data_IF_321715410655
#
_entry.id   IF_321715410655
#
_cell.length_a   1.000
_cell.length_b   1.000
_cell.length_c   1.000
_cell.angle_alpha   90.00
_cell.angle_beta   90.00
_cell.angle_gamma   90.00
#
_symmetry.space_group_name_H-M   'P 1'
#
loop_
_entity.id
_entity.type
_entity.pdbx_description
1 polymer ?
#
# COMPACT_ATOMS: atom_id res chain seq x y z
N UNK A 1 -3.67 7.61 -40.23
CA UNK A 1 -4.71 8.83 -38.54
C UNK A 1 -3.55 9.72 -38.71
N UNK A 2 -3.94 11.05 -38.55
CA UNK A 2 -3.10 12.42 -38.25
C UNK A 2 -2.83 12.34 -36.88
N UNK A 3 -1.57 12.31 -36.35
CA UNK A 3 -1.43 11.99 -35.19
C UNK A 3 -1.58 13.60 -34.16
N UNK A 4 -2.52 13.39 -33.65
CA UNK A 4 -2.32 14.69 -32.02
C UNK A 4 -1.84 14.91 -31.55
N UNK A 5 -1.30 16.06 -31.36
CA UNK A 5 -0.43 16.45 -30.34
C UNK A 5 -0.84 16.45 -29.28
N UNK A 6 0.13 15.60 -27.90
CA UNK A 6 -0.03 15.94 -26.49
C UNK A 6 -0.42 16.69 -25.93
N UNK A 7 -0.20 18.43 -26.81
CA UNK A 7 0.04 19.36 -26.22
C UNK A 7 -1.30 19.94 -26.95
N UNK A 8 -2.18 19.31 -27.16
CA UNK A 8 -3.66 19.89 -27.55
C UNK A 8 -4.82 18.66 -26.89
N UNK A 9 -5.19 18.68 -25.59
CA UNK A 9 -5.34 18.65 -24.58
C UNK A 9 -6.59 17.50 -24.88
N UNK A 10 -7.75 18.41 -25.28
CA UNK A 10 -8.69 18.48 -25.62
C UNK A 10 -9.15 17.98 -26.85
N UNK A 11 -8.61 17.92 -28.00
CA UNK A 11 -8.32 17.09 -29.25
C UNK A 11 -7.92 15.68 -28.55
N UNK A 12 -6.81 15.67 -27.91
CA UNK A 12 -6.46 14.06 -27.36
C UNK A 12 -7.37 13.20 -26.36
N UNK A 13 -7.81 14.29 -25.41
CA UNK A 13 -8.90 13.58 -24.75
C UNK A 13 -10.38 12.99 -25.45
N UNK A 14 -10.51 13.73 -26.55
CA UNK A 14 -11.26 13.21 -27.54
C UNK A 14 -11.46 12.32 -28.12
N UNK A 15 -10.10 12.12 -28.74
CA UNK A 15 -10.26 11.02 -29.36
C UNK A 15 -9.66 9.63 -28.70
N UNK A 16 -9.48 9.76 -27.26
CA UNK A 16 -9.27 8.59 -26.50
C UNK A 16 -10.84 8.33 -25.76
N UNK A 17 -11.73 9.50 -26.36
CA UNK A 17 -13.47 9.43 -25.63
C UNK A 17 -13.72 8.27 -26.79
N UNK A 18 -13.39 8.34 -28.43
CA UNK A 18 -14.04 7.59 -29.46
C UNK A 18 -13.45 6.50 -29.75
N UNK A 19 -12.20 6.22 -28.77
CA UNK A 19 -11.57 5.02 -29.54
C UNK A 19 -12.70 3.77 -28.25
N UNK A 20 -13.48 4.71 -27.28
CA UNK A 20 -13.93 3.29 -25.96
C UNK A 20 -15.61 3.73 -26.31
N UNK A 21 -16.14 5.18 -26.93
CA UNK A 21 -17.71 4.92 -26.72
C UNK A 21 -18.15 4.81 -27.80
N UNK A 22 -18.56 4.24 -28.66
CA UNK A 22 -19.59 3.63 -29.83
C UNK A 22 -20.93 4.43 -30.31
N UNK A 23 -20.77 4.78 -30.90
CA UNK A 23 -22.61 5.08 -31.44
C UNK A 23 -23.07 6.66 -30.69
N UNK A 24 -21.73 7.07 -30.52
CA UNK A 24 -21.94 8.65 -29.92
C UNK A 24 -22.45 9.59 -30.78
N UNK A 25 -23.90 10.50 -30.39
CA UNK A 25 -24.52 10.81 -31.51
C UNK A 25 -24.00 12.47 -31.23
N UNK A 26 -23.46 13.30 -30.36
CA UNK A 26 -23.20 14.59 -30.26
C UNK A 26 -21.72 14.61 -29.32
N UNK A 27 -21.20 15.53 -29.14
CA UNK A 27 -19.86 16.05 -27.89
C UNK A 27 -20.60 15.98 -26.46
N UNK A 28 -21.81 16.33 -26.37
CA UNK A 28 -22.22 16.41 -25.43
C UNK A 28 -22.79 15.09 -24.60
N UNK A 29 -23.16 13.81 -25.77
CA UNK A 29 -22.78 12.63 -25.84
C UNK A 29 -21.83 12.06 -25.07
N UNK A 30 -20.71 12.26 -26.04
CA UNK A 30 -19.38 11.78 -25.55
C UNK A 30 -18.48 12.22 -24.15
N UNK A 31 -19.15 13.33 -24.01
CA UNK A 31 -18.83 14.07 -22.75
C UNK A 31 -19.87 13.61 -21.33
N UNK A 32 -20.40 13.09 -21.95
CA UNK A 32 -21.51 12.27 -20.75
C UNK A 32 -20.86 10.65 -20.10
N UNK A 33 -20.66 11.24 -19.05
CA UNK A 33 -20.15 9.67 -18.26
C UNK A 33 -21.24 9.55 -16.79
N UNK A 34 -22.37 8.52 -16.66
CA UNK A 34 -22.61 8.14 -16.16
C UNK A 34 -24.21 9.01 -15.44
N UNK A 35 -24.81 9.75 -16.55
CA UNK A 35 -25.73 10.65 -16.70
C UNK A 35 -25.13 12.04 -16.62
N UNK A 36 -23.77 12.41 -15.89
CA UNK A 36 -23.35 13.81 -16.14
C UNK A 36 -22.92 14.25 -17.07
N UNK A 37 -22.79 15.19 -17.79
CA UNK A 37 -22.36 15.74 -18.81
C UNK A 37 -21.41 16.48 -18.45
N UNK A 38 -19.85 16.10 -19.08
CA UNK A 38 -18.79 17.50 -18.05
C UNK A 38 -18.27 18.03 -19.09
N UNK A 39 -17.49 19.24 -18.38
CA UNK A 39 -17.69 20.29 -19.21
C UNK A 39 -16.20 19.89 -20.44
N UNK A 40 -15.62 19.21 -20.28
CA UNK A 40 -14.49 19.26 -21.35
C UNK A 40 -14.83 17.45 -21.51
N UNK A 41 -13.84 17.33 -22.94
CA UNK A 41 -13.38 15.56 -23.00
C UNK A 41 -12.66 15.51 -22.18
N UNK A 42 -11.28 15.70 -21.61
CA UNK A 42 -10.32 15.75 -20.21
C UNK A 42 -11.07 15.19 -19.52
N UNK A 43 -12.00 15.93 -18.82
CA UNK A 43 -12.55 15.75 -17.46
C UNK A 43 -13.45 14.24 -17.35
N UNK A 44 -14.50 14.17 -18.82
CA UNK A 44 -14.83 13.15 -19.59
C UNK A 44 -14.45 11.72 -19.05
N UNK A 45 -13.48 11.98 -19.81
CA UNK A 45 -12.26 10.78 -20.01
C UNK A 45 -11.74 10.55 -18.69
N UNK A 46 -11.00 11.41 -17.60
CA UNK A 46 -10.62 11.57 -16.25
C UNK A 46 -11.44 10.49 -15.37
N UNK A 47 -13.01 11.46 -15.40
CA UNK A 47 -13.93 10.67 -14.58
C UNK A 47 -14.15 8.98 -15.00
N UNK A 48 -14.39 9.05 -16.22
CA UNK A 48 -14.72 7.25 -16.91
C UNK A 48 -13.48 6.73 -16.31
N UNK A 49 -11.94 7.33 -16.58
CA UNK A 49 -11.07 6.37 -16.17
C UNK A 49 -10.98 5.56 -14.56
N UNK A 50 -11.21 6.93 -13.96
CA UNK A 50 -11.81 6.64 -11.84
C UNK A 50 -12.45 5.72 -11.49
N UNK A 51 -13.31 5.56 -12.50
CA UNK A 51 -14.92 4.54 -12.04
C UNK A 51 -14.85 3.32 -12.83
N UNK A 52 -13.87 3.02 -13.86
CA UNK A 52 -13.39 1.96 -14.69
C UNK A 52 -12.36 1.26 -14.10
N UNK A 53 -11.71 2.05 -13.25
CA UNK A 53 -10.69 1.54 -12.40
C UNK A 53 -10.94 0.96 -10.73
N UNK A 54 -11.62 1.83 -9.96
CA UNK A 54 -12.45 1.21 -8.79
C UNK A 54 -13.01 0.20 -9.10
N UNK A 55 -14.38 0.19 -10.00
CA UNK A 55 -14.98 -1.01 -10.63
C UNK A 55 -13.96 -2.40 -10.42
N UNK A 56 -13.00 -2.32 -11.50
CA UNK A 56 -12.03 -3.46 -11.33
C UNK A 56 -11.43 -3.79 -10.66
N UNK A 57 -11.43 -2.67 -9.74
CA UNK A 57 -10.54 -3.22 -8.24
C UNK A 57 -11.24 -3.81 -7.20
N UNK A 58 -13.09 -3.67 -7.03
CA UNK A 58 -13.66 -3.61 -5.98
C UNK A 58 -13.85 -5.27 -6.32
N UNK A 59 -13.94 -5.86 -7.46
CA UNK A 59 -13.57 -7.19 -8.08
C UNK A 59 -12.52 -8.11 -7.45
N UNK A 60 -11.48 -7.77 -6.98
CA UNK A 60 -10.34 -8.84 -6.17
C UNK A 60 -9.31 -7.84 -5.29
N UNK A 61 -9.48 -6.98 -4.89
CA UNK A 61 -9.32 -6.38 -3.84
C UNK A 61 -9.96 -6.32 -2.54
N UNK A 62 -9.35 -5.98 -1.47
CA UNK A 62 -9.70 -5.73 -0.28
C UNK A 62 -10.30 -3.91 0.31
N UNK A 63 -11.35 -3.90 0.56
CA UNK A 63 -11.52 -2.40 1.11
C UNK A 63 -10.28 -1.44 1.55
N UNK A 64 -9.15 -1.96 2.76
CA UNK A 64 -7.82 -0.92 2.88
C UNK A 64 -7.40 -0.84 1.32
N UNK A 65 -7.34 -1.83 0.26
CA UNK A 65 -6.53 -1.66 -0.98
C UNK A 65 -7.23 -0.67 -1.42
N UNK A 66 -8.38 -0.75 -1.41
CA UNK A 66 -9.88 0.57 -2.24
C UNK A 66 -9.27 1.75 -1.57
N UNK A 67 -9.43 2.10 -0.27
CA UNK A 67 -9.19 3.25 0.21
C UNK A 67 -7.70 3.37 0.21
N UNK A 68 -6.87 3.23 -0.23
CA UNK A 68 -5.43 3.54 -0.72
C UNK A 68 -5.17 3.49 -2.06
N UNK A 69 -6.37 2.61 -3.08
CA UNK A 69 -6.34 3.16 -4.24
C UNK A 69 -7.11 4.46 -4.53
N UNK A 70 -7.85 4.74 -3.92
CA UNK A 70 -9.31 6.42 -3.68
C UNK A 70 -8.43 7.32 -3.23
N UNK A 71 -7.37 7.32 -2.48
CA UNK A 71 -6.05 7.91 -1.60
C UNK A 71 -5.10 8.52 -3.12
N UNK A 72 -4.65 7.35 -3.78
CA UNK A 72 -3.88 7.75 -4.74
C UNK A 72 -4.79 8.14 -6.21
N UNK A 73 -5.71 8.01 -6.21
CA UNK A 73 -6.82 8.88 -7.21
C UNK A 73 -7.14 10.02 -7.06
N UNK A 74 -7.42 10.50 -5.60
CA UNK A 74 -7.26 11.85 -5.11
C UNK A 74 -5.60 12.41 -5.36
N UNK A 75 -5.02 11.80 -4.99
CA UNK A 75 -2.92 12.03 -5.33
C UNK A 75 -2.90 12.54 -6.83
N UNK A 76 -3.05 12.14 -7.34
CA UNK A 76 -2.38 12.16 -8.89
C UNK A 76 -3.63 11.72 -10.22
N UNK A 77 -4.72 11.49 -10.16
CA UNK A 77 -6.15 11.18 -10.64
C UNK A 77 -6.87 12.67 -11.46
N UNK A 78 -6.33 13.52 -10.44
CA UNK A 78 -7.08 15.22 -10.77
C UNK A 78 -8.80 14.85 -11.03
N UNK A 79 -8.92 14.60 -10.35
CA UNK A 79 -10.49 13.75 -10.04
C UNK A 79 -11.40 15.18 -10.22
N UNK A 80 -12.47 16.01 -10.60
CA UNK A 80 -12.91 17.16 -10.62
C UNK A 80 -14.05 17.03 -9.30
N UNK A 81 -14.52 15.64 -9.12
CA UNK A 81 -15.53 15.39 -7.94
C UNK A 81 -15.27 14.49 -7.15
N UNK A 82 -14.43 15.14 -5.89
CA UNK A 82 -14.25 13.63 -5.15
C UNK A 82 -15.35 13.45 -4.31
N UNK A 83 -16.49 14.72 -3.61
CA UNK A 83 -17.36 13.94 -2.54
C UNK A 83 -18.22 13.00 -3.71
N UNK A 84 -18.54 12.98 -5.04
CA UNK A 84 -19.34 12.35 -5.59
C UNK A 84 -18.56 10.90 -6.04
N UNK A 85 -17.32 10.85 -6.12
CA UNK A 85 -16.51 9.91 -6.04
C UNK A 85 -16.26 8.76 -4.86
N UNK A 86 -16.10 9.64 -3.51
CA UNK A 86 -16.60 9.13 -2.39
C UNK A 86 -18.33 8.67 -2.22
N UNK A 87 -19.33 9.50 -2.53
CA UNK A 87 -20.32 8.99 -2.54
C UNK A 87 -21.08 7.49 -3.16
N UNK A 88 -20.50 7.64 -4.08
CA UNK A 88 -20.40 6.42 -5.01
C UNK A 88 -19.99 4.89 -4.48
N UNK A 89 -18.65 5.17 -3.89
CA UNK A 89 -17.98 4.14 -3.02
C UNK A 89 -18.03 3.72 -2.48
N UNK A 90 -18.21 4.53 -1.18
CA UNK A 90 -18.44 4.26 0.10
C UNK A 90 -18.54 3.27 0.56
N UNK A 91 -19.65 2.24 0.69
CA UNK A 91 -19.88 1.18 1.06
C UNK A 91 -18.85 0.18 0.54
N UNK A 92 -18.38 -0.38 -0.61
CA UNK A 92 -17.37 -1.09 -0.46
C UNK A 92 -15.25 -0.71 -0.03
N UNK A 93 -15.43 0.81 0.16
CA UNK A 93 -14.81 1.79 0.90
C UNK A 93 -14.77 1.19 2.36
N UNK A 94 -15.84 1.21 3.20
CA UNK A 94 -16.07 1.17 4.34
C UNK A 94 -16.44 -0.71 4.25
N UNK A 95 -16.85 -1.51 3.99
CA UNK A 95 -17.38 -3.27 3.85
C UNK A 95 -16.42 -3.81 5.35
N UNK A 96 -15.46 -3.69 5.32
CA UNK A 96 -15.09 -4.09 6.81
C UNK A 96 -15.26 -3.80 7.82
N UNK A 97 -14.87 -2.23 8.03
CA UNK A 97 -15.45 -1.22 9.28
C UNK A 97 -16.85 -1.37 9.36
N UNK A 98 -17.77 -1.52 8.26
CA UNK A 98 -19.33 -1.64 8.77
C UNK A 98 -19.62 -2.76 9.40
N UNK A 99 -18.68 -3.94 9.26
CA UNK A 99 -18.52 -5.41 9.42
C UNK A 99 -18.50 -5.08 11.00
N UNK A 100 -17.48 -4.48 11.09
CA UNK A 100 -16.86 -4.35 12.34
C UNK A 100 -16.89 -3.55 13.37
N UNK A 101 -17.88 -2.58 12.94
CA UNK A 101 -18.49 -1.35 14.17
C UNK A 101 -20.33 -0.94 13.60
N UNK A 102 -19.97 -0.49 12.73
CA UNK A 102 -21.99 -0.23 11.77
C UNK A 102 -22.35 0.43 10.63
N UNK A 103 -23.37 0.51 10.32
CA UNK A 103 -23.58 1.16 9.12
C UNK A 103 -23.01 3.00 8.95
N UNK A 104 -23.40 3.61 9.99
CA UNK A 104 -22.59 4.98 10.50
C UNK A 104 -22.00 4.90 10.74
N UNK A 105 -21.05 4.44 11.67
CA UNK A 105 -19.82 4.36 11.96
C UNK A 105 -18.85 4.07 10.81
N UNK A 106 -19.03 3.23 9.91
CA UNK A 106 -17.86 2.82 9.17
C UNK A 106 -17.50 3.34 8.25
N UNK A 107 -18.54 4.05 7.66
CA UNK A 107 -18.00 5.14 6.59
C UNK A 107 -17.12 6.31 7.18
N UNK A 108 -17.48 6.46 8.65
CA UNK A 108 -15.97 7.61 9.22
C UNK A 108 -15.21 6.94 9.65
N UNK A 109 -15.18 5.79 9.69
CA UNK A 109 -13.72 5.13 9.38
C UNK A 109 -12.75 5.26 8.67
N UNK A 110 -13.65 4.53 7.46
CA UNK A 110 -12.83 4.61 6.35
C UNK A 110 -12.61 6.02 5.72
N UNK A 111 -13.37 6.92 6.01
CA UNK A 111 -12.60 8.38 5.84
C UNK A 111 -11.51 8.65 6.50
N UNK A 112 -11.26 8.60 7.86
CA UNK A 112 -9.96 8.70 8.65
C UNK A 112 -9.00 7.79 8.37
N UNK A 113 -8.85 7.01 7.57
CA UNK A 113 -7.77 6.02 7.28
C UNK A 113 -7.42 6.50 5.54
N UNK A 114 -8.42 7.01 4.98
CA UNK A 114 -8.18 7.74 4.24
C UNK A 114 -7.30 9.18 3.60
N UNK A 115 -7.99 9.98 5.44
CA UNK A 115 -7.03 11.04 5.60
C UNK A 115 -5.48 10.58 5.90
N UNK A 116 -5.54 9.73 6.58
CA UNK A 116 -3.84 9.40 6.39
C UNK A 116 -3.32 9.01 5.26
N UNK A 117 -3.86 8.47 4.23
CA UNK A 117 -2.98 8.14 2.99
C UNK A 117 -2.91 9.20 2.64
N UNK A 118 -4.01 10.17 2.69
CA UNK A 118 -3.88 11.81 1.49
C UNK A 118 -2.29 12.77 2.07
N UNK A 119 -2.44 12.15 3.74
CA UNK A 119 -1.27 13.17 4.25
C UNK A 119 0.31 12.85 3.60
N UNK A 120 0.17 12.03 2.77
CA UNK A 120 1.37 11.29 1.77
C UNK A 120 1.69 12.03 0.20
N UNK A 121 0.26 12.63 0.32
CA UNK A 121 0.23 13.62 -0.97
C UNK A 121 -0.16 14.84 -0.89
N UNK A 122 0.24 15.27 0.23
CA UNK A 122 0.06 16.81 0.74
C UNK A 122 -1.12 17.26 0.58
N UNK A 123 -2.45 16.19 0.53
CA UNK A 123 -3.75 16.66 0.93
C UNK A 123 -4.53 16.68 1.67
N UNK A 124 -5.54 17.23 2.21
CA UNK A 124 -6.38 17.30 3.08
C UNK A 124 -8.06 17.06 2.52
N UNK A 125 -8.59 17.01 3.61
CA UNK A 125 -10.28 17.06 3.27
C UNK A 125 -10.88 18.06 2.89
N UNK A 126 -10.47 19.42 3.68
CA UNK A 126 -10.80 20.70 2.91
C UNK A 126 -10.56 21.04 1.56
N UNK A 127 -9.19 20.93 1.05
CA UNK A 127 -8.86 20.74 -0.10
C UNK A 127 -10.07 19.96 -1.21
N UNK A 128 -10.10 18.76 -0.24
CA UNK A 128 -11.45 17.56 -1.46
C UNK A 128 -12.39 17.55 -1.19
N UNK A 129 -12.93 18.89 -0.28
CA UNK A 129 -14.30 19.23 -0.37
C UNK A 129 -15.47 17.56 0.17
N UNK A 130 -14.32 16.77 0.83
CA UNK A 130 -15.15 15.79 1.49
C UNK A 130 -15.68 15.69 3.37
N UNK A 131 -16.35 15.36 3.71
CA UNK A 131 -16.86 15.09 5.01
C UNK A 131 -15.79 15.33 6.13
N UNK A 132 -15.72 16.28 6.78
CA UNK A 132 -15.09 16.45 7.93
C UNK A 132 -15.45 15.27 8.65
N UNK A 133 -14.29 14.38 9.75
CA UNK A 133 -14.63 13.48 10.54
C UNK A 133 -14.79 13.92 11.89
N UNK A 134 -16.01 13.92 12.11
CA UNK A 134 -16.00 14.40 14.13
C UNK A 134 -16.01 12.89 14.39
N UNK A 135 -14.40 12.50 14.65
CA UNK A 135 -14.71 11.11 15.29
C UNK A 135 -14.61 11.59 17.00
N UNK A 136 -15.24 10.37 17.87
CA UNK A 136 -14.60 9.95 19.04
C UNK A 136 -13.07 10.35 18.83
N UNK A 137 -12.53 10.89 20.70
CA UNK A 137 -11.36 10.18 20.88
C UNK A 137 -10.86 9.11 20.35
N UNK A 138 -11.27 7.89 20.46
CA UNK A 138 -11.06 6.98 19.79
C UNK A 138 -9.68 6.70 19.34
N UNK A 139 -9.78 7.43 18.27
CA UNK A 139 -8.85 7.44 16.38
C UNK A 139 -7.26 8.40 16.49
N UNK A 140 -6.92 8.81 18.26
CA UNK A 140 -5.85 9.08 18.28
C UNK A 140 -4.82 8.06 18.36
N UNK A 141 -5.49 6.56 17.97
CA UNK A 141 -4.44 5.34 18.13
C UNK A 141 -4.68 5.00 16.53
N UNK A 142 -5.53 5.21 15.56
CA UNK A 142 -5.20 4.63 14.31
C UNK A 142 -3.79 4.34 14.42
N UNK A 143 -3.66 3.20 13.29
CA UNK A 143 -2.14 2.93 13.05
C UNK A 143 -1.55 3.93 11.79
N UNK A 144 -0.44 4.11 12.02
CA UNK A 144 0.12 5.03 10.79
C UNK A 144 0.07 4.28 9.61
N UNK A 145 -0.10 4.69 8.58
CA UNK A 145 -0.31 4.24 6.80
C UNK A 145 0.92 3.02 6.64
N UNK A 146 1.93 2.97 7.10
CA UNK A 146 3.00 1.99 7.12
C UNK A 146 2.48 0.66 8.08
N UNK A 147 1.87 0.91 9.47
CA UNK A 147 1.67 0.38 10.42
C UNK A 147 0.64 -0.84 9.39
N UNK A 148 -0.90 0.19 9.32
CA UNK A 148 -1.72 -0.84 8.22
C UNK A 148 -1.26 -1.73 6.94
N UNK A 149 -0.19 -1.19 6.54
CA UNK A 149 -0.09 -1.68 5.25
C UNK A 149 1.28 -3.25 5.47
N UNK A 150 2.06 -3.07 6.86
CA UNK A 150 2.45 -4.07 7.06
C UNK A 150 1.60 -5.08 7.78
N UNK A 151 0.37 -4.16 8.78
CA UNK A 151 -0.45 -5.30 8.81
C UNK A 151 -1.10 -6.70 7.93
N UNK A 152 -1.72 -5.68 6.92
CA UNK A 152 -2.06 -6.83 5.64
C UNK A 152 -1.47 -7.57 4.88
N UNK A 153 0.31 -6.97 5.10
CA UNK A 153 1.59 -7.92 4.39
C UNK A 153 1.48 -8.80 5.29
N UNK A 154 1.66 -9.05 6.90
CA UNK A 154 1.15 -9.67 7.89
C UNK A 154 0.24 -10.95 7.78
N UNK A 155 -0.86 -10.54 7.57
CA UNK A 155 -1.95 -11.27 7.79
C UNK A 155 -2.16 -12.08 6.16
N UNK A 156 -1.50 -11.51 5.51
CA UNK A 156 -1.89 -12.13 3.98
C UNK A 156 -0.72 -13.29 4.20
N UNK A 157 0.68 -12.93 4.60
CA UNK A 157 1.66 -13.94 4.47
C UNK A 157 1.63 -15.09 5.64
N UNK A 158 1.03 -14.62 6.63
CA UNK A 158 0.20 -15.74 7.75
C UNK A 158 -0.28 -16.97 7.17
N UNK A 159 -1.27 -16.56 6.13
CA UNK A 159 -2.27 -17.37 5.35
C UNK A 159 -1.54 -18.01 4.39
N UNK A 160 0.24 -18.22 4.09
CA UNK A 160 0.55 -18.73 3.08
C UNK A 160 1.76 -19.32 3.73
N UNK A 161 1.97 -18.90 4.99
CA UNK A 161 3.07 -20.18 5.80
C UNK A 161 2.82 -21.57 5.68
N UNK A 162 3.60 -22.64 5.63
CA UNK A 162 3.70 -24.04 5.71
C UNK A 162 3.56 -24.37 7.37
N UNK A 163 3.14 -25.44 7.26
CA UNK A 163 3.18 -25.99 9.00
C UNK A 163 4.53 -25.89 9.75
N UNK A 164 5.67 -26.08 9.07
CA UNK A 164 7.10 -26.13 9.76
C UNK A 164 7.43 -24.36 10.33
N UNK A 165 7.13 -23.40 8.92
CA UNK A 165 6.95 -21.75 9.07
C UNK A 165 6.55 -21.68 10.16
N UNK A 166 4.95 -22.56 10.22
CA UNK A 166 3.72 -21.87 11.19
C UNK A 166 3.92 -22.21 12.76
N UNK A 167 4.65 -23.51 13.10
CA UNK A 167 5.53 -23.43 14.04
C UNK A 167 6.37 -22.43 14.49
N UNK A 168 7.28 -22.36 13.70
CA UNK A 168 8.33 -21.29 14.40
C UNK A 168 7.68 -20.18 14.40
N UNK A 169 7.02 -19.44 13.79
CA UNK A 169 6.60 -18.50 13.97
C UNK A 169 5.84 -18.58 15.12
N UNK A 170 4.44 -19.68 15.56
CA UNK A 170 4.28 -19.18 16.65
C UNK A 170 5.28 -19.23 17.70
N UNK A 171 6.06 -19.94 17.81
CA UNK A 171 7.16 -20.21 18.65
C UNK A 171 7.52 -18.58 19.22
N UNK A 172 8.06 -17.91 18.16
CA UNK A 172 9.05 -16.52 17.95
C UNK A 172 7.57 -15.26 19.01
N UNK A 173 6.16 -15.36 18.07
CA UNK A 173 5.25 -14.16 18.61
C UNK A 173 4.51 -14.61 19.56
N UNK A 174 5.12 -16.12 19.98
CA UNK A 174 4.81 -16.25 21.61
C UNK A 174 6.08 -15.86 22.73
N UNK A 175 7.09 -16.50 22.53
CA UNK A 175 8.33 -15.68 23.23
C UNK A 175 8.39 -13.54 23.09
N UNK A 176 7.83 -13.21 22.10
CA UNK A 176 7.62 -11.64 22.32
C UNK A 176 6.60 -11.67 23.09
N UNK A 177 5.07 -12.26 22.70
CA UNK A 177 4.18 -11.26 24.00
C UNK A 177 3.52 -12.42 24.97
N UNK A 178 4.32 -13.07 25.18
CA UNK A 178 3.84 -13.80 26.67
C UNK A 178 4.15 -13.33 28.28
N UNK A 179 5.53 -12.72 27.83
CA UNK A 179 6.30 -12.00 28.84
C UNK A 179 6.73 -12.96 29.99
N UNK A 180 6.41 -14.34 30.19
CA UNK A 180 6.88 -15.16 31.18
C UNK A 180 8.43 -14.75 31.33
N UNK A 181 9.25 -14.93 32.65
CA UNK A 181 10.40 -14.53 32.71
C UNK A 181 11.20 -16.12 32.57
N UNK A 182 10.88 -17.33 32.65
CA UNK A 182 11.44 -18.07 31.84
C UNK A 182 11.31 -18.19 30.66
N UNK A 183 10.71 -17.57 29.35
CA UNK A 183 11.19 -17.72 28.24
C UNK A 183 12.33 -17.35 27.42
N UNK A 184 12.64 -18.69 26.62
CA UNK A 184 14.02 -18.48 25.70
C UNK A 184 13.34 -17.40 24.79
N UNK A 185 14.39 -16.23 24.24
CA UNK A 185 14.17 -15.03 23.57
C UNK A 185 15.26 -15.11 22.67
N UNK A 186 16.12 -16.25 22.48
CA UNK A 186 17.14 -16.26 21.23
C UNK A 186 17.32 -17.60 20.51
N UNK A 187 16.76 -17.49 19.51
CA UNK A 187 16.22 -18.38 18.35
C UNK A 187 17.16 -18.53 17.05
N UNK A 188 17.92 -19.53 16.98
CA UNK A 188 18.75 -19.86 15.82
C UNK A 188 17.84 -20.58 14.89
N UNK A 189 17.27 -20.33 13.23
CA UNK A 189 16.76 -20.76 12.55
C UNK A 189 17.78 -21.36 11.48
N UNK A 190 17.98 -22.92 11.48
CA UNK A 190 18.51 -23.21 10.34
C UNK A 190 17.52 -24.11 9.53
N UNK A 191 17.74 -23.69 8.32
CA UNK A 191 16.60 -24.48 6.86
C UNK A 191 18.14 -24.43 6.27
N UNK A 192 17.55 -25.38 4.85
CA UNK A 192 18.20 -25.90 4.05
C UNK A 192 17.22 -24.65 2.69
N UNK A 193 18.21 -24.78 1.81
CA UNK A 193 18.22 -23.35 0.86
C UNK A 193 17.19 -24.07 -0.13
N UNK A 194 16.32 -22.81 0.16
CA UNK A 194 14.76 -22.74 -0.97
C UNK A 194 13.58 -23.42 -0.01
N UNK A 195 13.77 -23.51 1.04
CA UNK A 195 13.13 -23.58 2.24
C UNK A 195 11.57 -22.69 2.48
N UNK A 196 11.91 -21.49 2.00
CA UNK A 196 11.70 -20.10 2.38
C UNK A 196 11.75 -19.36 3.83
N UNK A 197 13.09 -19.78 4.31
CA UNK A 197 13.14 -18.91 5.41
C UNK A 197 12.78 -17.20 5.52
N UNK A 198 13.58 -16.68 4.01
CA UNK A 198 13.38 -15.43 3.48
C UNK A 198 11.68 -14.74 3.68
N UNK A 199 10.67 -16.14 3.30
CA UNK A 199 9.44 -15.41 3.58
C UNK A 199 9.30 -15.84 4.75
N UNK A 200 9.04 -16.68 5.93
CA UNK A 200 9.30 -16.71 7.08
C UNK A 200 9.73 -15.19 8.01
N UNK A 201 11.41 -15.00 7.76
CA UNK A 201 11.39 -13.92 7.84
C UNK A 201 10.77 -11.86 7.64
N UNK A 202 10.42 -12.22 6.27
CA UNK A 202 9.35 -11.08 6.33
C UNK A 202 8.13 -11.27 6.84
N UNK A 203 7.60 -12.64 7.17
CA UNK A 203 6.28 -12.59 7.58
C UNK A 203 5.94 -12.04 8.98
N UNK A 204 7.50 -12.27 9.43
CA UNK A 204 7.23 -11.90 11.21
C UNK A 204 7.79 -10.44 11.38
N UNK A 205 8.79 -9.94 9.72
CA UNK A 205 8.77 -8.34 9.94
C UNK A 205 7.74 -7.67 10.16
N UNK A 206 6.47 -8.21 8.91
CA UNK A 206 5.63 -7.37 8.98
C UNK A 206 4.70 -7.42 9.63
N UNK A 207 4.78 -8.51 10.13
CA UNK A 207 3.41 -9.06 11.68
C UNK A 207 4.06 -8.19 12.90
N UNK A 208 5.13 -8.50 13.13
CA UNK A 208 5.86 -7.65 14.25
C UNK A 208 5.16 -5.91 13.96
N UNK A 209 6.29 -5.64 12.67
CA UNK A 209 5.64 -3.81 12.67
C UNK A 209 4.06 -3.38 12.36
N UNK A 210 3.22 -4.59 12.29
CA UNK A 210 1.75 -4.10 11.72
C UNK A 210 1.21 -4.12 13.48
N UNK A 211 1.63 -4.40 14.35
CA UNK A 211 1.59 -4.21 15.43
C UNK A 211 2.24 -3.39 16.65
N UNK A 212 2.25 -2.22 15.47
CA UNK A 212 3.10 -1.27 16.38
C UNK A 212 4.35 -1.12 16.86
N UNK A 213 5.21 -2.45 16.68
CA UNK A 213 6.69 -2.61 17.74
C UNK A 213 7.22 -2.20 16.35
N UNK A 214 8.43 -1.97 16.86
CA UNK A 214 9.86 -1.96 17.09
C UNK A 214 10.39 -2.99 16.51
N UNK A 215 10.66 -3.06 15.11
CA UNK A 215 11.89 -4.36 14.80
C UNK A 215 13.06 -3.55 14.17
N UNK A 216 14.34 -4.22 14.17
CA UNK A 216 15.76 -4.15 13.65
C UNK A 216 15.83 -5.36 12.83
N UNK A 217 15.78 -5.49 11.27
CA UNK A 217 16.01 -6.27 10.68
C UNK A 217 17.65 -6.26 10.26
N UNK A 218 18.01 -7.08 10.01
CA UNK A 218 19.97 -7.15 9.71
C UNK A 218 20.44 -7.87 9.09
N UNK A 219 21.38 -7.74 8.00
CA UNK A 219 21.70 -9.01 7.38
C UNK A 219 23.49 -8.67 7.57
N UNK A 220 24.32 -9.98 7.13
CA UNK A 220 25.69 -10.04 6.91
C UNK A 220 25.94 -9.13 6.19
N UNK A 221 25.58 -9.50 5.22
CA UNK A 221 26.22 -8.65 3.44
C UNK A 221 25.46 -7.76 3.11
N UNK A 222 26.02 -7.04 2.13
CA UNK A 222 24.51 -6.06 1.11
C UNK A 222 23.71 -7.27 0.51
N UNK A 223 24.55 -7.46 -0.25
CA UNK A 223 23.12 -8.84 -0.83
C UNK A 223 22.05 -9.38 -0.36
N UNK A 224 22.24 -10.20 0.88
CA UNK A 224 21.65 -10.19 1.45
C UNK A 224 20.58 -9.12 2.36
N UNK A 225 20.81 -8.57 2.70
CA UNK A 225 19.99 -7.35 3.05
C UNK A 225 19.13 -6.36 1.64
N UNK A 226 19.61 -6.55 0.52
CA UNK A 226 18.54 -6.31 -0.71
C UNK A 226 17.99 -7.87 -0.71
N UNK A 227 17.92 -8.72 -0.60
CA UNK A 227 17.13 -9.86 -0.56
C UNK A 227 16.21 -10.04 0.71
N UNK A 228 15.78 -9.37 1.18
CA UNK A 228 15.25 -8.85 2.75
C UNK A 228 14.51 -7.65 2.46
N UNK A 229 13.14 -7.39 2.14
CA UNK A 229 12.98 -6.10 2.20
C UNK A 229 12.86 -5.65 3.16
N UNK A 230 13.32 -3.83 3.03
CA UNK A 230 13.61 -3.15 4.58
C UNK A 230 14.68 -3.89 5.19
N UNK A 231 15.65 -4.50 4.93
CA UNK A 231 17.11 -5.23 6.08
C UNK A 231 18.09 -4.13 5.34
N UNK A 232 19.16 -4.22 6.02
CA UNK A 232 20.26 -3.08 6.15
C UNK A 232 21.45 -4.17 6.96
N UNK A 233 23.04 -3.71 6.71
CA UNK A 233 23.81 -4.60 6.73
C UNK A 233 24.11 -4.50 8.59
N UNK A 234 24.52 -5.29 8.94
CA UNK A 234 24.91 -5.30 10.83
C UNK A 234 26.12 -4.02 11.17
N UNK A 235 26.95 -4.18 10.13
CA UNK A 235 27.47 -2.74 10.01
C UNK A 235 27.10 -1.41 9.98
N UNK A 236 26.15 -0.97 9.44
CA UNK A 236 25.62 -0.31 8.85
C UNK A 236 24.88 0.34 9.55
N UNK A 237 23.91 -0.76 10.44
CA UNK A 237 22.69 -0.35 12.22
C UNK A 237 23.84 -0.69 13.24
N UNK A 238 24.53 -1.42 13.61
CA UNK A 238 25.23 -1.32 14.84
C UNK A 238 26.20 -0.27 14.94
N UNK A 239 26.92 -0.10 13.57
CA UNK A 239 28.16 1.39 13.34
C UNK A 239 29.24 0.00 13.58
N UNK A 240 28.90 -1.25 13.39
CA UNK A 240 30.34 -1.88 14.13
C UNK A 240 31.78 -1.60 12.84
N UNK A 241 33.15 -1.16 12.95
CA UNK A 241 34.14 -0.66 13.11
C UNK A 241 34.53 -1.45 11.73
N UNK A 242 35.21 -0.95 10.46
CA UNK A 242 35.86 -2.21 9.94
C UNK A 242 37.21 -1.55 9.97
N UNK A 243 37.97 -2.43 11.08
CA UNK A 243 39.28 -1.99 11.36
C UNK A 243 40.42 -2.48 10.63
N UNK A 244 41.23 -1.37 9.48
CA UNK A 244 41.55 -2.03 8.46
C UNK A 244 43.26 -1.64 8.84
N UNK A 245 43.46 -2.21 8.49
CA UNK A 245 45.48 -2.73 8.64
C UNK A 245 46.24 -2.24 7.30
N UNK A 246 47.21 -2.31 7.22
CA UNK A 246 48.47 -2.14 6.19
C UNK A 246 48.65 -3.27 5.09
N UNK A 247 47.85 -4.66 5.42
CA UNK A 247 47.59 -5.51 5.30
C UNK A 247 46.05 -6.53 4.94
N UNK A 248 45.64 -5.35 5.26
CA UNK A 248 43.98 -5.54 4.07
C UNK A 248 43.91 -5.40 2.85
N UNK A 249 43.11 -6.83 2.56
CA UNK A 249 42.94 -6.68 1.08
C UNK A 249 42.07 -6.95 0.73
N UNK A 250 40.58 -6.64 -0.35
CA UNK A 250 39.78 -7.13 -0.86
C UNK A 250 39.82 -8.11 -1.64
N UNK A 251 39.86 -9.11 -1.63
CA UNK A 251 40.06 -10.41 -2.26
C UNK A 251 38.74 -10.43 -3.97
N UNK A 252 38.28 -9.82 -3.80
CA UNK A 252 37.27 -9.01 -4.90
C UNK A 252 37.68 -8.66 -5.91
N UNK A 253 37.93 -9.26 -7.20
CA UNK A 253 39.12 -8.39 -8.23
C UNK A 253 37.71 -7.25 -8.87
N UNK A 254 37.92 -5.85 -9.93
CA UNK A 254 37.10 -5.30 -10.37
C UNK A 254 36.53 -6.13 -11.46
N UNK A 255 35.59 -5.77 -11.97
CA UNK A 255 35.12 -6.16 -13.13
C UNK A 255 34.46 -7.84 -13.68
N UNK A 256 34.42 -8.72 -12.07
CA UNK A 256 34.18 -9.99 -12.13
C UNK A 256 32.60 -9.63 -11.74
N UNK A 257 31.66 -11.05 -11.97
CA UNK A 257 30.41 -11.11 -11.74
C UNK A 257 30.34 -11.26 -10.17
N UNK A 258 31.55 -11.23 -9.36
CA UNK A 258 31.16 -11.09 -7.81
C UNK A 258 31.26 -9.43 -7.80
N UNK A 259 31.73 -8.58 -7.92
CA UNK A 259 32.10 -7.01 -7.97
C UNK A 259 30.74 -6.82 -8.05
#
# INVERSE_FOLDING_TARGET
>A
MPVVNIHDSERYYLRLLLLRKSGAVSFDDLKTVDGIVCNTFQQARKMQHSYDTLNEAIQTREPFQLRLLFATICGFGEVNDIPELWFRYKDALSEDFVWQYSEDSGPQFALAEIEEFLKYYSLNFKKLKLPTVHLPDALSNLPSFDILEKQQKGQINTRKVNEEQKLVFDIILKAIYDNKEDTSRLFFLDGSAKKGNTFLYNTLLHTIRGKGHHITPVASTGIAAILLNSWRTAHSVFKIPIVLNATSTCNVKPNTQEA
#
